data_IF_398349476990
#
_entry.id   IF_398349476990
#
_cell.length_a   1.000
_cell.length_b   1.000
_cell.length_c   1.000
_cell.angle_alpha   90.00
_cell.angle_beta   90.00
_cell.angle_gamma   90.00
#
_symmetry.space_group_name_H-M   'P 1'
#
loop_
_entity.id
_entity.type
_entity.pdbx_description
1 polymer ?
#
# COMPACT_ATOMS: atom_id res chain seq x y z
N UNK A 1 7.88 0.28 -15.53
CA UNK A 1 6.48 1.15 -14.73
C UNK A 1 5.55 0.21 -14.39
N UNK A 2 5.24 -0.47 -13.57
CA UNK A 2 4.18 -1.24 -13.13
C UNK A 2 2.98 -0.15 -12.67
N UNK A 3 1.71 -0.46 -12.46
CA UNK A 3 0.61 -0.10 -11.88
C UNK A 3 -0.17 -0.92 -11.20
N UNK A 4 -0.40 -0.65 -9.84
CA UNK A 4 -0.90 -1.71 -8.83
C UNK A 4 -2.12 -1.04 -8.56
N UNK A 5 -2.60 -1.81 -7.82
CA UNK A 5 -4.33 -1.40 -6.80
C UNK A 5 -3.86 -1.96 -5.43
N UNK A 6 -4.01 -0.92 -4.50
CA UNK A 6 -4.25 -0.94 -3.19
C UNK A 6 -5.17 -0.52 -2.31
N UNK A 7 -5.51 -1.47 -1.46
CA UNK A 7 -7.39 -1.74 -0.98
C UNK A 7 -7.02 -1.22 0.46
N UNK A 8 -7.91 -0.32 0.91
CA UNK A 8 -7.66 0.32 2.23
C UNK A 8 -9.23 0.54 2.74
N UNK A 9 -9.82 0.34 4.11
CA UNK A 9 -10.85 0.27 4.64
C UNK A 9 -11.14 2.18 5.22
N UNK A 10 -11.66 3.32 4.53
CA UNK A 10 -11.24 4.68 4.79
C UNK A 10 -11.60 4.74 6.35
N UNK A 11 -12.83 3.97 6.96
CA UNK A 11 -12.62 4.31 8.31
C UNK A 11 -11.51 4.28 9.25
N UNK A 12 -10.37 3.35 8.32
CA UNK A 12 -8.54 2.61 9.08
C UNK A 12 -7.94 4.18 8.64
N UNK A 13 -7.35 3.93 6.89
CA UNK A 13 -7.02 5.02 6.91
C UNK A 13 -7.34 5.39 5.59
N UNK A 14 -7.73 6.56 5.10
CA UNK A 14 -8.59 7.26 4.15
C UNK A 14 -7.41 7.52 2.95
N UNK A 15 -7.86 8.07 1.80
CA UNK A 15 -6.86 8.81 0.93
C UNK A 15 -6.73 10.23 1.04
N UNK A 16 -7.43 10.98 2.07
CA UNK A 16 -7.35 12.79 2.65
C UNK A 16 -6.25 12.24 3.29
N UNK A 17 -6.49 11.22 4.38
CA UNK A 17 -5.11 10.96 5.44
C UNK A 17 -3.85 10.96 5.21
N UNK A 18 -4.08 10.05 3.60
CA UNK A 18 -2.51 10.54 2.95
C UNK A 18 -2.08 11.86 2.52
N UNK A 19 -3.31 12.07 2.08
CA UNK A 19 -2.72 13.59 1.71
C UNK A 19 -2.51 14.73 2.48
N UNK A 20 -3.13 14.42 3.65
CA UNK A 20 -2.69 15.04 5.21
C UNK A 20 -0.71 15.06 5.34
N UNK A 21 -0.85 13.54 4.89
CA UNK A 21 0.49 13.16 5.94
C UNK A 21 1.38 13.23 4.55
N UNK A 22 1.26 13.41 3.38
CA UNK A 22 2.32 13.96 2.03
C UNK A 22 2.80 12.21 2.18
N UNK A 23 2.93 11.33 2.68
CA UNK A 23 3.65 9.79 2.83
C UNK A 23 2.92 8.80 4.04
N UNK A 24 2.95 7.57 3.39
CA UNK A 24 2.75 6.65 4.28
C UNK A 24 3.62 5.14 3.91
N UNK A 25 4.03 4.57 4.98
CA UNK A 25 4.13 3.52 4.76
C UNK A 25 3.01 2.05 4.60
N UNK A 26 3.47 1.58 3.40
CA UNK A 26 2.16 0.15 3.08
C UNK A 26 2.32 -0.72 4.05
N UNK A 27 2.16 -1.18 5.22
CA UNK A 27 1.85 -2.05 6.19
C UNK A 27 1.31 -3.12 6.03
N UNK A 28 1.01 -3.90 7.37
CA UNK A 28 -0.37 -4.69 7.74
C UNK A 28 -0.45 -6.41 6.36
N UNK A 29 0.29 -6.11 5.69
CA UNK A 29 -0.09 -6.90 4.46
C UNK A 29 0.14 -8.71 5.12
N UNK A 30 -0.89 -9.44 5.62
CA UNK A 30 -0.74 -10.92 5.77
C UNK A 30 -0.75 -11.85 4.74
N UNK A 31 -1.40 -11.16 3.32
CA UNK A 31 -1.72 -12.06 2.18
C UNK A 31 -0.37 -12.57 1.96
N UNK A 32 -0.18 -14.24 1.41
CA UNK A 32 1.03 -14.70 0.73
C UNK A 32 0.87 -14.16 -0.82
N UNK A 33 0.04 -14.13 -1.32
CA UNK A 33 -0.05 -13.33 -3.10
C UNK A 33 0.17 -11.91 -2.86
N UNK A 34 -0.25 -11.13 -1.92
CA UNK A 34 -0.27 -9.93 -1.46
C UNK A 34 1.08 -9.92 -1.42
N UNK A 35 2.04 -9.99 -0.45
CA UNK A 35 3.06 -10.32 -0.52
C UNK A 35 4.38 -10.90 -1.50
N UNK A 36 3.67 -11.43 -2.69
CA UNK A 36 4.68 -11.96 -3.39
C UNK A 36 4.45 -10.65 -4.42
N UNK A 37 3.56 -9.84 -4.37
CA UNK A 37 3.30 -8.93 -5.40
C UNK A 37 4.33 -7.65 -4.99
N UNK A 38 4.04 -7.14 -3.73
CA UNK A 38 4.19 -5.81 -2.90
C UNK A 38 5.90 -5.87 -2.91
N UNK A 39 6.56 -7.35 -2.85
CA UNK A 39 8.27 -7.42 -3.22
C UNK A 39 8.36 -7.33 -4.86
N UNK A 40 7.78 -6.69 -5.55
CA UNK A 40 7.99 -6.51 -6.76
C UNK A 40 7.82 -5.57 -7.32
N UNK A 41 7.40 -4.57 -6.06
CA UNK A 41 7.50 -2.99 -6.30
C UNK A 41 8.52 -2.54 -6.18
N UNK A 42 8.42 -1.54 -7.59
CA UNK A 42 9.71 0.04 -7.47
C UNK A 42 9.57 1.18 -7.34
N UNK A 43 10.22 1.77 -6.33
CA UNK A 43 9.97 3.42 -6.36
C UNK A 43 9.90 4.32 -7.93
N UNK A 44 9.11 4.76 -8.23
CA UNK A 44 8.46 5.29 -9.47
C UNK A 44 7.08 4.70 -9.76
N UNK A 45 6.92 3.40 -9.63
CA UNK A 45 5.26 2.91 -10.02
C UNK A 45 4.35 3.64 -9.43
N UNK A 46 3.12 3.37 -10.35
CA UNK A 46 1.79 3.91 -9.78
C UNK A 46 0.98 3.22 -9.49
N UNK A 47 0.24 3.36 -8.04
CA UNK A 47 -0.43 3.15 -7.33
C UNK A 47 -1.58 3.51 -7.59
N UNK A 48 -3.11 2.94 -7.58
CA UNK A 48 -4.35 3.65 -7.37
C UNK A 48 -4.95 3.08 -5.75
N UNK A 49 -5.50 4.14 -5.11
CA UNK A 49 -5.84 4.02 -3.65
C UNK A 49 -7.75 3.38 -4.10
N UNK A 50 -7.29 2.45 -3.47
CA UNK A 50 -8.94 2.32 -3.75
C UNK A 50 -9.52 1.83 -2.71
N UNK A 51 -10.27 2.69 -2.00
CA UNK A 51 -11.46 2.37 -1.36
C UNK A 51 -12.02 0.99 -1.37
N UNK A 52 -12.38 0.35 -0.09
CA UNK A 52 -12.69 -1.18 0.39
C UNK A 52 -14.05 -0.69 1.39
N UNK A 53 -15.01 -1.94 1.38
CA UNK A 53 -16.52 -1.98 2.07
C UNK A 53 -17.07 -1.54 1.74
N UNK A 54 -17.76 -0.59 2.39
CA UNK A 54 -19.22 0.61 2.01
C UNK A 54 -18.99 1.35 0.74
N UNK A 55 -17.53 1.94 0.99
CA UNK A 55 -17.53 2.59 -0.46
C UNK A 55 -16.31 1.90 -1.12
N UNK A 56 -16.58 2.02 -2.68
CA UNK A 56 -15.92 0.39 -3.56
C UNK A 56 -15.36 1.40 -4.76
N UNK A 57 -14.66 2.06 -4.74
CA UNK A 57 -14.53 3.46 -5.78
C UNK A 57 -12.55 3.49 -5.86
N UNK A 58 -11.85 3.57 -6.68
CA UNK A 58 -10.60 4.59 -6.63
C UNK A 58 -11.01 5.75 -6.49
N UNK A 59 -10.21 6.24 -5.30
CA UNK A 59 -10.32 7.34 -4.98
C UNK A 59 -8.80 8.26 -5.15
N UNK A 60 -7.94 7.91 -5.25
CA UNK A 60 -6.86 8.55 -5.72
C UNK A 60 -5.48 7.68 -6.13
N UNK A 61 -4.87 8.97 -6.99
CA UNK A 61 -3.52 7.73 -7.32
C UNK A 61 -2.21 8.06 -6.13
N UNK A 62 -1.24 7.70 -6.26
CA UNK A 62 0.21 7.54 -5.87
C UNK A 62 0.69 6.80 -6.77
N UNK A 63 2.07 7.51 -5.65
CA UNK A 63 3.58 7.02 -6.39
C UNK A 63 4.60 6.17 -5.44
N UNK A 64 5.12 5.28 -5.84
CA UNK A 64 5.88 4.26 -4.62
C UNK A 64 7.39 5.43 -4.43
N UNK A 65 7.11 5.87 -3.26
CA UNK A 65 8.58 6.50 -3.05
C UNK A 65 9.70 5.41 -2.63
N UNK A 66 9.64 4.22 -2.62
CA UNK A 66 10.56 3.39 -1.86
C UNK A 66 10.14 2.26 -2.05
N UNK A 67 10.92 1.51 -2.69
CA UNK A 67 10.73 -0.59 -3.08
C UNK A 67 10.58 -1.12 -1.68
N UNK A 68 10.39 -2.28 -1.66
CA UNK A 68 9.96 -3.32 -0.81
C UNK A 68 11.27 -2.83 0.58
N UNK A 69 10.65 -3.04 1.71
CA UNK A 69 11.60 -3.17 2.92
C UNK A 69 10.88 -4.03 3.76
N UNK A 70 12.27 -4.84 4.92
CA UNK A 70 11.28 -5.85 5.44
C UNK A 70 10.20 -4.72 6.86
N UNK A 71 9.77 -5.39 7.27
CA UNK A 71 9.11 -4.76 8.26
C UNK A 71 9.45 -5.27 9.38
N UNK A 72 9.58 -4.15 10.29
CA UNK A 72 10.15 -3.50 11.63
C UNK A 72 9.47 -4.19 12.35
N UNK A 73 7.93 -3.83 12.06
CA UNK A 73 7.16 -3.94 13.38
C UNK A 73 6.67 -5.32 13.47
N UNK A 74 6.98 -6.37 12.46
CA UNK A 74 6.66 -7.80 12.52
C UNK A 74 7.89 -8.96 13.03
N UNK A 75 7.48 -9.85 13.79
CA UNK A 75 8.19 -11.03 13.82
C UNK A 75 8.02 -12.00 12.76
N UNK A 76 7.39 -11.77 11.86
CA UNK A 76 7.42 -12.68 10.76
C UNK A 76 8.52 -12.04 9.83
N UNK A 77 9.16 -12.91 9.21
CA UNK A 77 10.10 -12.71 8.63
C UNK A 77 10.34 -12.41 6.83
N UNK A 78 8.98 -12.75 6.61
CA UNK A 78 8.72 -12.79 5.36
C UNK A 78 7.81 -11.21 4.93
N UNK A 79 7.40 -10.57 6.39
CA UNK A 79 6.44 -9.19 5.94
C UNK A 79 7.38 -8.08 5.77
N UNK A 80 7.03 -7.40 4.54
CA UNK A 80 7.44 -6.43 3.85
C UNK A 80 6.32 -5.24 3.65
N UNK A 81 6.96 -3.83 3.70
CA UNK A 81 5.88 -2.66 3.16
C UNK A 81 6.87 -1.98 2.40
N UNK A 82 6.57 -0.99 1.87
CA UNK A 82 6.45 -0.20 0.66
C UNK A 82 5.87 1.41 0.92
#
# INVERSE_FOLDING_TARGET
MNLWLFKQEPDDFSYADLEAAGKTLWDGVANPLALKYLRQIVKGDKVYFYHTGKEKAVVGEMVVSAGPQKDANSDDEKAVVV
#
